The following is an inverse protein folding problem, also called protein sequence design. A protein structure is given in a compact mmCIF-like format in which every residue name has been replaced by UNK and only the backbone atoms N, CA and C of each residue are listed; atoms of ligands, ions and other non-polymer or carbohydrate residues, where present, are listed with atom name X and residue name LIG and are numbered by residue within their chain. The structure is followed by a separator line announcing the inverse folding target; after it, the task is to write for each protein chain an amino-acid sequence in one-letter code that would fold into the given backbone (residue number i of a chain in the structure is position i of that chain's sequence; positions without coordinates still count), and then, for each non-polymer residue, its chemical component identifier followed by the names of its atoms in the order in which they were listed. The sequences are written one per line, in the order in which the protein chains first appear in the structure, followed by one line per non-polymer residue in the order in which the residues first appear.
data_IF_185134351048
#
_entry.id   IF_185134351048
#
_cell.length_a   1.000
_cell.length_b   1.000
_cell.length_c   1.000
_cell.angle_alpha   90.00
_cell.angle_beta   90.00
_cell.angle_gamma   90.00
#
_symmetry.space_group_name_H-M   'P 1'
#
loop_
_entity.id
_entity.type
_entity.pdbx_description
1 polymer ?
#
# COMPACT_ATOMS: atom_id res chain seq x y z
N UNK A 1 -8.29 30.49 -1.96
CA UNK A 1 -8.16 30.04 -1.00
C UNK A 1 -6.63 29.22 -0.84
N UNK A 2 -6.36 28.35 -1.40
CA UNK A 2 -5.42 27.36 -1.42
C UNK A 2 -4.14 28.16 -1.44
N UNK A 3 -3.90 29.43 -1.86
CA UNK A 3 -2.31 29.73 -1.88
C UNK A 3 -2.31 30.64 -0.52
N UNK A 4 -3.61 31.52 -0.43
CA UNK A 4 -3.68 32.19 1.09
C UNK A 4 -3.22 30.97 2.17
N UNK A 5 -3.94 29.49 2.56
CA UNK A 5 -3.81 29.22 3.69
C UNK A 5 -2.53 28.35 3.63
N UNK A 6 -2.11 27.57 2.08
CA UNK A 6 -0.89 26.54 2.22
C UNK A 6 0.28 27.64 1.92
N UNK A 7 0.56 28.25 0.87
CA UNK A 7 1.50 28.60 0.46
C UNK A 7 2.43 29.66 1.37
N UNK A 8 3.91 28.66 1.00
CA UNK A 8 4.58 28.90 2.19
C UNK A 8 4.70 28.87 3.70
N UNK A 9 3.57 28.31 4.25
CA UNK A 9 2.63 27.99 5.67
C UNK A 9 3.50 26.94 6.20
N UNK A 10 3.84 27.02 7.62
CA UNK A 10 4.34 26.20 8.24
C UNK A 10 3.41 24.99 8.87
N UNK A 11 3.46 23.91 9.11
CA UNK A 11 2.04 22.97 9.55
C UNK A 11 2.82 22.62 10.80
N UNK A 12 2.38 22.90 12.39
CA UNK A 12 3.07 21.96 13.28
C UNK A 12 2.74 20.34 13.17
N UNK A 13 3.35 19.19 13.10
CA UNK A 13 3.35 18.28 13.56
C UNK A 13 3.22 17.74 15.31
N UNK A 14 2.53 16.31 15.50
CA UNK A 14 2.34 15.70 16.70
C UNK A 14 3.56 16.32 17.35
N UNK A 15 4.32 16.14 17.25
CA UNK A 15 5.72 16.06 18.25
C UNK A 15 6.43 17.78 18.21
N UNK A 16 5.63 19.30 17.62
CA UNK A 16 6.30 20.14 17.70
C UNK A 16 7.20 20.32 16.12
N UNK A 17 7.43 19.06 15.12
CA UNK A 17 8.08 19.40 13.90
C UNK A 17 7.28 20.27 13.20
N UNK A 18 8.39 21.18 12.51
CA UNK A 18 7.32 21.88 11.34
C UNK A 18 7.67 21.28 9.82
N UNK A 19 6.31 20.85 9.26
CA UNK A 19 6.18 20.90 7.84
C UNK A 19 5.68 22.10 7.26
N UNK A 20 6.80 22.51 5.98
CA UNK A 20 6.08 23.77 4.65
C UNK A 20 5.63 23.02 3.56
N UNK A 21 4.99 23.72 3.55
CA UNK A 21 4.44 23.35 2.33
C UNK A 21 3.92 25.09 1.06
N UNK A 22 5.37 24.20 0.20
CA UNK A 22 5.48 25.63 -0.41
C UNK A 22 4.48 25.89 -1.70
N UNK A 23 4.34 27.09 -2.20
CA UNK A 23 3.29 27.14 -2.95
C UNK A 23 3.08 26.82 -4.13
N UNK A 24 3.99 26.54 -5.43
CA UNK A 24 3.91 25.32 -6.43
C UNK A 24 3.06 24.09 -6.11
N UNK A 25 3.51 23.69 -4.90
CA UNK A 25 2.96 22.00 -4.37
C UNK A 25 1.70 22.68 -3.35
N UNK A 26 0.81 23.56 -3.10
CA UNK A 26 -0.02 23.75 -2.65
C UNK A 26 -1.37 23.96 -3.82
N UNK A 27 -0.34 24.39 -4.79
CA UNK A 27 -1.57 24.40 -6.04
C UNK A 27 -1.86 23.61 -6.90
N UNK A 28 -0.63 22.40 -6.87
CA UNK A 28 -0.62 21.11 -7.59
C UNK A 28 -1.27 19.82 -6.89
N UNK A 29 -1.50 20.33 -5.36
CA UNK A 29 -2.38 19.49 -4.45
C UNK A 29 -3.65 20.15 -4.61
N UNK A 30 -4.11 21.13 -4.84
CA UNK A 30 -5.43 21.77 -5.41
C UNK A 30 -6.04 20.81 -6.40
N UNK A 31 -5.12 20.88 -7.03
CA UNK A 31 -5.60 20.67 -8.53
C UNK A 31 -5.55 18.67 -8.43
N UNK A 32 -4.78 18.32 -8.00
CA UNK A 32 -4.65 16.72 -7.78
C UNK A 32 -5.79 15.87 -6.73
N UNK A 33 -5.98 17.02 -5.64
CA UNK A 33 -6.99 16.39 -5.31
C UNK A 33 -8.22 16.86 -4.72
N UNK A 34 -8.53 18.12 -5.44
CA UNK A 34 -9.50 18.93 -4.80
C UNK A 34 -10.85 17.86 -5.05
N UNK A 35 -11.40 17.66 -6.84
CA UNK A 35 -12.15 16.79 -6.90
C UNK A 35 -12.79 15.34 -5.68
N UNK A 36 -11.45 14.67 -5.43
CA UNK A 36 -11.37 13.78 -4.83
C UNK A 36 -11.90 13.76 -3.51
N UNK A 37 -11.58 15.04 -3.11
CA UNK A 37 -11.59 15.59 -1.24
C UNK A 37 -13.14 15.89 -0.99
N UNK A 38 -13.90 16.52 -2.44
CA UNK A 38 -15.22 17.12 -2.30
C UNK A 38 -15.60 15.73 -2.14
N UNK A 39 -15.30 14.37 -3.42
CA UNK A 39 -15.92 13.46 -3.66
C UNK A 39 -16.51 12.74 -2.02
N UNK A 40 -15.05 12.64 -1.00
CA UNK A 40 -14.54 11.95 -0.20
C UNK A 40 -16.16 12.62 1.47
N UNK A 41 -16.03 14.35 0.85
CA UNK A 41 -16.68 14.83 1.82
C UNK A 41 -18.30 14.49 1.91
N UNK A 42 -18.68 14.25 -0.02
CA UNK A 42 -20.19 13.54 0.14
C UNK A 42 -19.90 12.51 0.19
N UNK A 43 -19.43 11.28 0.26
CA UNK A 43 -19.50 9.89 0.87
C UNK A 43 -19.46 10.31 2.32
N UNK A 44 -18.78 10.83 2.85
CA UNK A 44 -18.78 10.88 4.40
C UNK A 44 -20.30 11.09 4.58
N UNK A 45 -20.57 12.57 4.61
CA UNK A 45 -22.38 12.68 4.80
C UNK A 45 -23.24 11.72 4.18
N UNK A 46 -23.14 10.89 3.53
CA UNK A 46 -24.06 10.05 2.95
C UNK A 46 -23.87 9.00 4.09
N UNK A 47 -23.06 8.66 4.16
CA UNK A 47 -22.91 7.23 5.58
C UNK A 47 -23.20 8.33 6.94
N UNK A 48 -23.19 9.14 7.11
CA UNK A 48 -23.57 9.41 8.59
C UNK A 48 -24.93 10.06 8.73
N UNK A 49 -25.94 9.69 7.23
CA UNK A 49 -27.22 10.55 7.48
C UNK A 49 -27.58 8.80 7.26
N UNK A 50 -27.12 7.59 6.82
CA UNK A 50 -27.68 6.26 6.38
C UNK A 50 -27.15 5.43 7.63
N UNK A 51 -25.91 5.48 8.81
CA UNK A 51 -25.29 4.54 9.80
C UNK A 51 -25.05 5.31 11.71
N UNK A 52 -25.08 6.65 10.84
CA UNK A 52 -24.98 7.88 11.95
C UNK A 52 -23.25 7.65 11.93
N UNK A 53 -22.90 7.34 12.98
CA UNK A 53 -21.31 7.25 13.28
C UNK A 53 -20.49 5.36 13.30
N UNK A 54 -21.44 4.79 12.73
CA UNK A 54 -21.34 3.38 13.03
C UNK A 54 -20.84 2.95 11.26
N UNK A 55 -19.47 3.68 11.26
CA UNK A 55 -18.86 3.08 9.99
C UNK A 55 -17.22 3.66 10.33
N UNK A 56 -16.38 2.51 9.31
CA UNK A 56 -15.14 2.96 9.32
C UNK A 56 -14.78 3.66 7.65
N UNK A 57 -14.66 4.57 7.44
CA UNK A 57 -14.23 5.21 6.00
C UNK A 57 -12.50 5.53 5.88
N UNK A 58 -11.82 4.56 5.15
CA UNK A 58 -10.58 4.62 4.50
C UNK A 58 -10.69 5.44 3.14
N UNK A 59 -9.50 6.42 2.85
CA UNK A 59 -9.16 7.51 1.95
C UNK A 59 -8.07 6.61 1.70
N UNK A 60 -7.72 6.21 0.43
CA UNK A 60 -6.83 5.42 -0.77
C UNK A 60 -6.42 6.56 -1.67
N UNK A 61 -4.97 6.62 -1.54
CA UNK A 61 -4.35 7.74 -2.33
C UNK A 61 -3.02 6.99 -3.07
N UNK A 62 -2.92 5.66 -2.63
CA UNK A 62 -1.60 4.66 -3.06
C UNK A 62 -1.64 4.12 -4.34
N UNK A 63 -2.81 4.22 -5.23
CA UNK A 63 -2.78 4.14 -6.88
C UNK A 63 -2.38 5.06 -7.69
N UNK A 64 -0.71 5.92 -7.47
CA UNK A 64 -0.51 7.40 -7.56
C UNK A 64 0.88 6.68 -8.85
N UNK A 65 1.39 7.56 -9.74
CA UNK A 65 2.76 6.81 -10.50
C UNK A 65 3.64 7.17 -9.87
N UNK A 66 3.66 8.07 -7.87
CA UNK A 66 4.51 8.34 -7.59
C UNK A 66 4.35 8.30 -5.91
N UNK A 67 5.26 7.92 -5.16
CA UNK A 67 5.15 7.98 -3.47
C UNK A 67 4.36 9.61 -3.48
N UNK A 68 3.40 9.46 -2.14
CA UNK A 68 2.82 10.46 -1.72
C UNK A 68 3.98 11.34 -0.62
N UNK A 69 4.27 12.19 -1.02
CA UNK A 69 5.02 13.08 -0.38
C UNK A 69 4.23 13.29 0.64
N UNK A 70 4.95 13.89 2.03
CA UNK A 70 4.85 14.32 2.98
C UNK A 70 3.94 15.73 3.15
N UNK A 71 3.95 16.69 2.20
CA UNK A 71 3.41 17.64 1.99
C UNK A 71 2.12 17.42 1.07
N UNK A 72 2.09 16.35 0.23
CA UNK A 72 0.86 15.82 -0.18
C UNK A 72 -0.33 15.53 0.88
N UNK A 73 0.22 14.40 2.03
CA UNK A 73 -0.13 13.73 2.93
C UNK A 73 -1.08 15.03 3.89
N UNK A 74 0.04 15.93 4.31
CA UNK A 74 -0.69 16.76 5.29
C UNK A 74 -1.90 17.85 4.65
N UNK A 75 -1.87 17.80 3.28
CA UNK A 75 -2.96 19.02 2.38
C UNK A 75 -4.04 18.00 2.46
N UNK A 76 -3.82 16.67 1.92
CA UNK A 76 -5.18 15.74 2.05
C UNK A 76 -5.70 16.02 3.91
N UNK A 77 -4.90 15.59 4.40
CA UNK A 77 -5.11 15.25 6.03
C UNK A 77 -5.87 16.47 6.45
N UNK A 78 -5.15 17.85 6.23
CA UNK A 78 -5.89 19.35 6.60
C UNK A 78 -7.31 19.37 6.20
N UNK A 79 -7.28 18.79 4.94
CA UNK A 79 -8.62 19.18 4.05
C UNK A 79 -9.66 18.23 4.39
N UNK A 80 -9.33 17.26 4.88
CA UNK A 80 -10.39 15.96 5.36
C UNK A 80 -11.36 16.79 6.68
N UNK A 81 -9.64 16.54 7.69
CA UNK A 81 -10.62 17.70 8.85
C UNK A 81 -11.12 18.97 9.06
N UNK A 82 -11.03 19.97 8.10
CA UNK A 82 -11.14 21.05 7.80
C UNK A 82 -12.81 20.86 7.15
N UNK A 83 -13.23 19.55 6.51
CA UNK A 83 -14.09 20.06 6.21
C UNK A 83 -15.48 18.78 6.86
N UNK A 84 -14.82 17.87 8.04
CA UNK A 84 -15.92 17.45 8.81
C UNK A 84 -15.70 15.98 8.52
N UNK A 85 -14.90 15.40 7.55
CA UNK A 85 -14.42 14.34 7.08
C UNK A 85 -13.85 13.49 7.92
N UNK A 86 -14.10 12.78 9.11
CA UNK A 86 -13.98 11.63 9.92
C UNK A 86 -13.23 10.39 8.96
N UNK A 87 -12.06 9.78 9.32
CA UNK A 87 -11.09 8.75 8.18
C UNK A 87 -10.64 8.22 9.77
N UNK A 88 -10.99 6.64 9.34
CA UNK A 88 -10.55 5.77 10.06
C UNK A 88 -8.85 5.18 9.86
N UNK A 89 -8.94 5.75 8.33
CA UNK A 89 -7.59 5.23 8.06
C UNK A 89 -7.16 6.25 6.77
N UNK A 90 -5.81 6.21 6.27
CA UNK A 90 -5.54 7.03 5.11
C UNK A 90 -4.96 5.62 4.65
N UNK A 91 -4.26 5.42 3.03
CA UNK A 91 -3.29 4.95 2.59
C UNK A 91 -2.94 5.65 1.52
N UNK A 92 -0.96 5.93 1.98
CA UNK A 92 -0.47 7.15 1.36
C UNK A 92 0.53 5.83 0.41
N UNK A 93 0.48 6.35 -0.89
CA UNK A 93 1.67 5.24 -1.31
C UNK A 93 3.19 5.80 -1.17
N UNK A 94 4.21 4.71 -0.30
CA UNK A 94 5.12 5.06 0.23
C UNK A 94 6.18 4.89 -1.05
N UNK A 95 7.15 5.28 -0.31
CA UNK A 95 8.42 5.40 -1.67
C UNK A 95 8.77 3.68 -1.29
N UNK A 96 9.60 3.44 -2.15
CA UNK A 96 10.04 2.14 -2.66
C UNK A 96 8.91 1.16 -3.08
N UNK A 97 9.23 0.38 -3.73
CA UNK A 97 7.73 -0.94 -4.18
C UNK A 97 7.34 -1.79 -3.19
N UNK A 98 5.85 -1.89 -2.95
CA UNK A 98 5.13 -3.11 -2.71
C UNK A 98 4.60 -4.13 -3.33
N UNK A 99 5.96 -4.41 -4.34
CA UNK A 99 5.23 -5.49 -5.25
C UNK A 99 4.48 -6.87 -4.63
N UNK A 100 3.17 -6.90 -5.34
CA UNK A 100 2.93 -8.40 -4.75
C UNK A 100 3.76 -9.81 -4.84
N UNK A 101 3.91 -10.75 -3.56
CA UNK A 101 4.29 -11.54 -2.84
C UNK A 101 6.05 -11.88 -2.50
N UNK A 102 6.58 -10.34 -3.03
CA UNK A 102 7.64 -10.54 -2.39
C UNK A 102 7.88 -8.85 -0.89
N UNK A 103 9.12 -9.31 -0.83
CA UNK A 103 9.03 -7.90 0.48
C UNK A 103 9.39 -6.43 -0.26
N UNK A 104 9.47 -5.90 0.76
CA UNK A 104 9.99 -4.59 0.29
C UNK A 104 11.31 -4.20 -0.43
N UNK A 105 10.97 -3.17 -1.17
CA UNK A 105 12.26 -3.12 -2.40
C UNK A 105 12.66 -1.47 -2.52
N UNK A 106 13.61 -1.12 -1.55
CA UNK A 106 14.17 0.09 -1.28
C UNK A 106 14.96 0.52 -0.23
N UNK A 107 15.58 1.66 -0.19
CA UNK A 107 15.93 1.93 1.56
C UNK A 107 15.10 1.91 2.75
N UNK A 108 15.59 0.78 3.51
CA UNK A 108 14.64 1.02 4.72
C UNK A 108 14.76 2.18 5.51
N UNK A 109 15.97 2.57 5.47
CA UNK A 109 16.29 4.21 6.47
C UNK A 109 15.27 5.25 5.74
N UNK A 110 15.45 5.45 4.43
CA UNK A 110 14.32 6.13 3.65
C UNK A 110 12.95 6.27 3.90
N UNK A 111 12.54 4.71 3.92
CA UNK A 111 11.12 4.36 3.98
C UNK A 111 10.95 4.66 5.67
N UNK A 112 11.71 4.51 6.35
CA UNK A 112 11.04 5.03 8.29
C UNK A 112 11.11 5.92 8.05
N UNK A 113 11.86 6.96 8.44
CA UNK A 113 12.13 8.39 8.42
C UNK A 113 10.95 9.43 7.27
N UNK A 114 10.19 8.75 6.38
CA UNK A 114 9.33 8.88 5.26
C UNK A 114 7.55 8.70 6.11
N UNK A 115 7.66 7.42 6.60
CA UNK A 115 6.50 7.05 7.43
C UNK A 115 6.17 7.27 8.42
N UNK A 116 7.23 7.68 9.39
CA UNK A 116 7.29 8.88 10.85
C UNK A 116 6.57 10.07 10.52
N UNK A 117 7.05 10.29 9.24
CA UNK A 117 6.46 11.90 8.90
C UNK A 117 4.93 11.75 8.59
N UNK A 118 4.82 10.47 7.90
CA UNK A 118 3.18 10.16 7.51
C UNK A 118 2.63 10.15 8.94
N UNK A 119 3.05 9.39 9.93
CA UNK A 119 2.28 9.09 11.49
C UNK A 119 2.08 10.39 11.99
N UNK A 120 3.44 11.25 12.04
CA UNK A 120 3.04 12.50 12.75
C UNK A 120 2.00 13.60 12.44
N UNK A 121 1.92 13.36 10.77
CA UNK A 121 0.73 14.29 10.00
C UNK A 121 -0.74 13.71 10.40
N UNK A 122 -0.86 12.24 10.46
CA UNK A 122 -2.26 11.47 11.28
C UNK A 122 -2.28 11.74 12.67
N UNK A 123 -1.35 12.05 13.47
CA UNK A 123 -1.46 12.32 14.26
C UNK A 123 -1.95 13.54 14.77
N UNK A 124 -1.72 14.41 13.79
CA UNK A 124 -1.83 15.90 14.15
C UNK A 124 -3.08 16.25 13.41
N UNK A 125 -3.94 15.69 12.57
CA UNK A 125 -4.72 15.74 11.95
C UNK A 125 -6.27 14.91 12.40
N UNK A 126 -6.45 14.27 13.08
CA UNK A 126 -7.40 13.55 13.56
C UNK A 126 -7.09 12.24 14.27
N UNK A 127 -5.68 11.89 14.00
CA UNK A 127 -5.16 10.52 14.70
C UNK A 127 -5.81 9.63 14.11
N UNK A 128 -5.76 9.14 13.01
CA UNK A 128 -6.44 7.80 12.59
C UNK A 128 -5.22 7.00 12.31
N UNK A 129 -5.40 6.04 11.33
CA UNK A 129 -4.48 4.86 11.18
C UNK A 129 -3.96 5.06 10.15
N UNK A 130 -2.43 5.02 9.63
CA UNK A 130 -2.05 4.73 8.25
C UNK A 130 -2.16 3.30 8.15
N UNK A 131 -2.72 2.89 7.00
CA UNK A 131 -3.25 1.91 5.91
C UNK A 131 -1.61 1.56 5.05
N UNK A 132 -1.10 0.60 5.24
CA UNK A 132 -0.29 -0.34 4.67
C UNK A 132 -1.05 -0.82 3.67
N UNK A 133 -0.90 -0.59 1.96
CA UNK A 133 -1.90 -1.23 1.03
C UNK A 133 -0.31 -2.21 0.43
N UNK A 134 -0.79 -3.35 0.09
CA UNK A 134 -0.07 -4.34 -0.82
C UNK A 134 0.95 -4.71 -0.01
N UNK A 135 0.54 -4.82 1.73
CA UNK A 135 1.41 -5.28 2.75
C UNK A 135 1.70 -6.79 3.02
N UNK A 136 1.18 -7.65 2.28
CA UNK A 136 1.70 -8.75 2.08
C UNK A 136 3.30 -9.30 2.05
N UNK A 137 3.72 -10.06 2.76
CA UNK A 137 4.92 -10.42 2.63
C UNK A 137 6.38 -9.01 2.76
N UNK A 138 5.95 -7.74 3.07
CA UNK A 138 6.91 -6.83 3.82
C UNK A 138 7.14 -6.81 4.97
N UNK A 139 8.19 -7.98 5.51
CA UNK A 139 8.37 -8.16 6.42
C UNK A 139 9.59 -7.19 6.92
N UNK A 140 10.34 -6.72 6.13
CA UNK A 140 11.32 -5.56 6.24
C UNK A 140 10.74 -4.75 6.72
N UNK A 141 9.22 -3.71 6.65
CA UNK A 141 9.15 -2.81 7.04
C UNK A 141 8.19 -2.58 8.60
N UNK A 142 7.93 -3.97 8.64
CA UNK A 142 6.77 -4.06 10.04
C UNK A 142 7.65 -3.75 11.14
N UNK A 143 8.50 -3.61 11.41
CA UNK A 143 9.18 -3.08 13.10
C UNK A 143 9.57 -1.84 12.30
N UNK A 144 9.45 -1.19 11.77
CA UNK A 144 9.49 0.16 11.77
C UNK A 144 7.48 0.90 11.78
N UNK A 145 6.69 0.31 11.03
CA UNK A 145 5.58 0.66 10.44
C UNK A 145 5.24 0.00 12.28
N UNK A 146 5.32 -0.97 13.05
CA UNK A 146 4.72 -1.16 14.51
C UNK A 146 5.33 -0.38 15.66
N UNK A 147 6.49 0.23 15.29
CA UNK A 147 7.16 1.19 16.05
C UNK A 147 6.85 2.30 16.41
N UNK A 148 6.52 2.92 14.86
CA UNK A 148 5.97 4.95 14.97
C UNK A 148 4.35 4.89 14.77
N UNK A 149 3.86 3.71 14.46
CA UNK A 149 2.15 3.15 14.82
C UNK A 149 1.95 3.01 15.97
N UNK A 150 2.93 2.89 16.87
CA UNK A 150 2.72 1.70 18.41
C UNK A 150 1.62 0.68 18.26
N UNK A 151 1.42 0.20 17.48
CA UNK A 151 0.67 -0.91 16.50
C UNK A 151 -0.67 -0.92 16.23
N UNK A 152 -0.74 0.63 16.21
CA UNK A 152 -2.25 1.22 15.85
C UNK A 152 -2.11 1.32 14.00
N UNK A 153 -2.00 0.48 13.30
CA UNK A 153 -2.57 0.73 11.98
C UNK A 153 -3.37 -0.07 11.35
N UNK A 154 -3.39 -0.02 9.83
CA UNK A 154 -3.98 -0.93 8.96
C UNK A 154 -3.47 -1.75 8.19
N UNK A 155 -3.63 -2.96 7.69
CA UNK A 155 -2.96 -3.68 6.69
C UNK A 155 -3.37 -4.29 6.15
N UNK A 156 -3.56 -4.27 4.27
CA UNK A 156 -4.41 -4.61 3.44
C UNK A 156 -3.18 -6.06 3.28
N UNK A 157 -3.99 -7.33 3.12
CA UNK A 157 -3.16 -7.77 2.60
C UNK A 157 -4.20 -9.17 1.84
N UNK A 158 -3.35 -9.62 0.85
CA UNK A 158 -4.36 -10.70 0.02
C UNK A 158 -2.82 -11.40 -0.54
N UNK A 159 -3.11 -12.84 -0.93
CA UNK A 159 -2.20 -13.27 -1.68
C UNK A 159 -1.38 -14.69 -0.76
N UNK A 160 -1.01 -14.20 0.35
CA UNK A 160 0.36 -14.94 1.18
C UNK A 160 -0.62 -16.24 1.47
N UNK A 161 -1.75 -16.04 1.98
CA UNK A 161 -2.45 -17.45 2.17
C UNK A 161 -2.74 -18.49 1.38
N UNK A 162 -2.89 -17.72 -0.09
CA UNK A 162 -2.79 -18.80 -1.46
C UNK A 162 -1.45 -19.37 -1.29
N UNK A 163 -0.17 -18.54 -1.59
CA UNK A 163 0.70 -18.93 -1.83
C UNK A 163 1.29 -20.33 -0.78
N UNK A 164 0.98 -20.35 0.57
CA UNK A 164 0.96 -21.12 0.98
C UNK A 164 0.18 -22.40 1.03
N UNK A 165 -1.07 -21.91 0.86
CA UNK A 165 -1.85 -23.18 0.44
C UNK A 165 -1.45 -23.88 -1.27
N UNK A 166 -0.38 -23.18 -1.82
CA UNK A 166 0.02 -23.88 -3.29
C UNK A 166 1.30 -24.41 -2.62
N UNK A 167 1.73 -24.63 -1.55
CA UNK A 167 2.79 -25.12 -1.20
C UNK A 167 2.26 -26.24 -0.46
N UNK A 168 1.42 -26.76 -0.10
CA UNK A 168 0.31 -27.70 0.73
C UNK A 168 0.39 -28.58 -0.42
N UNK A 169 -0.27 -27.89 -1.36
CA UNK A 169 -0.64 -28.43 -2.66
C UNK A 169 1.17 -28.94 -3.51
N UNK A 170 1.73 -28.62 -3.61
CA UNK A 170 3.05 -29.02 -3.84
C UNK A 170 3.73 -30.25 -3.26
N UNK A 171 3.70 -30.28 -2.29
CA UNK A 171 3.52 -31.54 -1.08
C UNK A 171 2.93 -32.78 -1.34
N UNK A 172 1.30 -32.12 -1.00
CA UNK A 172 0.68 -33.46 -1.12
C UNK A 172 0.16 -34.18 -2.56
N UNK A 173 0.02 -33.12 -4.07
CA UNK A 173 -0.38 -33.24 -4.90
C UNK A 173 -0.03 -32.51 -5.82
N UNK A 174 1.84 -33.25 -6.06
CA UNK A 174 2.22 -32.60 -6.90
C UNK A 174 1.92 -32.38 -8.42
N UNK A 175 1.33 -33.30 -9.06
CA UNK A 175 0.55 -33.07 -10.25
C UNK A 175 -0.44 -32.04 -10.29
N UNK A 176 -1.03 -32.08 -9.17
CA UNK A 176 -2.27 -30.79 -9.14
C UNK A 176 -0.98 -29.47 -9.53
N UNK A 177 -0.10 -29.57 -8.54
CA UNK A 177 0.62 -28.26 -8.44
C UNK A 177 1.47 -28.16 -9.33
N UNK A 178 1.68 -28.65 -10.52
CA UNK A 178 2.45 -29.17 -12.35
C UNK A 178 1.15 -28.20 -13.22
N UNK A 179 0.11 -28.65 -12.77
CA UNK A 179 -1.08 -27.82 -13.41
C UNK A 179 -1.06 -26.65 -12.98
N UNK A 180 -1.15 -26.14 -12.21
CA UNK A 180 -1.36 -24.67 -11.72
C UNK A 180 -0.11 -24.08 -11.85
N UNK A 181 0.66 -24.52 -12.01
CA UNK A 181 1.93 -23.53 -12.51
C UNK A 181 2.12 -23.14 -13.93
N UNK A 182 2.06 -24.29 -14.54
CA UNK A 182 1.72 -24.16 -15.99
C UNK A 182 1.14 -23.35 -16.76
N UNK A 183 -0.57 -23.68 -15.89
CA UNK A 183 -1.28 -22.76 -15.85
C UNK A 183 -1.22 -20.52 -15.80
N UNK A 184 -0.36 -20.61 -15.21
CA UNK A 184 0.30 -19.73 -14.17
C UNK A 184 1.23 -18.75 -15.19
N UNK A 185 2.08 -19.78 -15.85
CA UNK A 185 2.89 -19.07 -17.29
C UNK A 185 1.98 -19.00 -18.36
N UNK A 186 0.80 -19.60 -18.63
CA UNK A 186 0.19 -19.57 -19.82
C UNK A 186 -0.74 -18.07 -19.56
N UNK A 187 -1.07 -17.93 -18.58
CA UNK A 187 -2.14 -16.52 -18.22
C UNK A 187 -0.99 -15.29 -17.69
N UNK A 188 0.11 -15.39 -17.51
CA UNK A 188 0.82 -14.25 -17.25
C UNK A 188 1.01 -12.89 -18.04
N UNK A 189 1.19 -13.63 -19.30
CA UNK A 189 0.94 -12.06 -20.24
C UNK A 189 -0.01 -11.23 -19.63
N UNK A 190 -1.19 -11.79 -19.26
CA UNK A 190 -2.17 -10.82 -19.52
C UNK A 190 -2.21 -10.53 -17.64
N UNK A 191 -1.79 -11.13 -17.07
CA UNK A 191 -1.90 -10.78 -15.84
C UNK A 191 -0.83 -9.20 -15.59
N UNK A 192 0.44 -9.39 -16.39
CA UNK A 192 1.12 -8.35 -15.73
C UNK A 192 0.61 -6.97 -16.45
N UNK A 193 -0.41 -6.88 -17.75
CA UNK A 193 -1.38 -5.64 -17.85
C UNK A 193 -1.80 -5.27 -16.49
N UNK A 194 -2.27 -6.03 -15.33
CA UNK A 194 -2.94 -5.25 -14.54
C UNK A 194 -1.95 -4.95 -13.06
N UNK A 195 -0.54 -5.74 -13.13
CA UNK A 195 0.04 -5.60 -11.54
C UNK A 195 1.84 -5.20 -12.33
N UNK A 196 2.33 -4.23 -11.32
CA UNK A 196 3.42 -3.95 -11.96
C UNK A 196 4.23 -4.66 -11.07
N UNK A 197 5.41 -5.72 -11.76
CA UNK A 197 6.08 -6.15 -10.44
C UNK A 197 7.58 -6.93 -11.58
N UNK A 198 8.35 -7.23 -11.13
CA UNK A 198 9.91 -7.30 -11.54
C UNK A 198 10.22 -8.94 -11.58
N UNK A 199 9.51 -9.90 -11.43
CA UNK A 199 9.77 -11.21 -11.75
C UNK A 199 10.76 -11.75 -13.36
N UNK A 200 11.55 -12.10 -12.80
CA UNK A 200 12.47 -12.72 -13.82
C UNK A 200 11.92 -14.39 -13.83
N UNK A 201 10.53 -14.35 -14.94
CA UNK A 201 10.23 -16.07 -15.05
C UNK A 201 11.11 -16.74 -15.97
N UNK A 202 11.74 -16.09 -16.71
CA UNK A 202 12.87 -17.28 -17.60
C UNK A 202 14.01 -17.91 -16.36
N UNK A 203 14.13 -17.18 -14.98
CA UNK A 203 15.24 -17.42 -13.86
C UNK A 203 14.22 -18.99 -13.29
N UNK A 204 13.13 -19.16 -13.54
CA UNK A 204 12.26 -20.01 -12.89
C UNK A 204 12.80 -21.62 -13.62
N UNK A 205 13.19 -22.45 -12.25
CA UNK A 205 13.56 -23.74 -13.25
C UNK A 205 12.29 -24.45 -13.62
N UNK A 206 12.91 -25.03 -14.71
CA UNK A 206 11.61 -25.65 -15.63
C UNK A 206 10.81 -26.98 -14.89
N UNK A 207 9.57 -27.05 -14.84
CA UNK A 207 9.10 -27.98 -14.09
C UNK A 207 9.34 -29.79 -14.39
N UNK A 208 9.39 -29.90 -15.53
CA UNK A 208 10.35 -31.18 -15.79
C UNK A 208 11.53 -31.91 -15.57
N UNK A 209 12.46 -30.29 -15.22
CA UNK A 209 13.55 -30.23 -14.34
C UNK A 209 13.74 -31.26 -12.76
N UNK A 210 12.46 -30.62 -12.21
CA UNK A 210 12.14 -31.23 -10.96
C UNK A 210 11.55 -32.47 -10.35
N UNK A 211 12.19 -32.69 -9.04
CA UNK A 211 11.66 -34.14 -8.86
C UNK A 211 10.44 -33.60 -7.94
N UNK A 212 8.96 -34.09 -7.04
CA UNK A 212 7.95 -33.69 -6.85
C UNK A 212 8.42 -33.15 -5.59
N UNK A 213 9.69 -33.92 -4.58
CA UNK A 213 10.08 -33.34 -3.76
C UNK A 213 10.64 -31.89 -3.67
N UNK A 214 11.44 -31.46 -4.90
CA UNK A 214 11.71 -30.25 -4.67
C UNK A 214 10.61 -29.18 -4.62
N UNK A 215 9.51 -29.23 -5.82
CA UNK A 215 8.33 -28.51 -5.81
C UNK A 215 8.08 -27.34 -4.81
N UNK A 216 7.81 -27.78 -3.68
CA UNK A 216 7.51 -26.91 -2.65
C UNK A 216 8.15 -25.48 -2.15
N UNK A 217 10.04 -25.53 -2.81
CA UNK A 217 11.08 -24.65 -2.79
C UNK A 217 10.93 -23.76 -3.67
N UNK A 218 9.88 -24.14 -4.89
CA UNK A 218 10.17 -23.00 -5.81
C UNK A 218 8.42 -21.89 -5.27
N UNK A 219 7.85 -21.98 -4.04
CA UNK A 219 7.66 -21.30 -3.21
C UNK A 219 8.35 -20.19 -2.27
N UNK A 220 9.69 -20.65 -2.33
CA UNK A 220 10.59 -19.99 -2.02
C UNK A 220 11.18 -18.98 -3.15
N UNK A 221 10.71 -18.89 -4.16
CA UNK A 221 11.60 -18.40 -5.19
C UNK A 221 10.51 -17.10 -5.75
N UNK A 222 11.57 -15.59 -5.54
CA UNK A 222 10.58 -14.66 -5.47
C UNK A 222 9.94 -14.42 -7.26
N UNK A 223 10.35 -14.83 -7.56
CA UNK A 223 10.29 -15.06 -9.55
C UNK A 223 8.95 -16.15 -9.44
N UNK A 224 8.95 -17.08 -8.54
CA UNK A 224 7.94 -18.16 -8.86
C UNK A 224 6.90 -18.06 -8.36
N UNK A 225 7.16 -17.40 -6.88
CA UNK A 225 6.16 -16.62 -6.22
C UNK A 225 5.04 -15.36 -6.65
N UNK A 226 5.91 -14.17 -7.60
CA UNK A 226 4.95 -13.05 -7.99
C UNK A 226 4.44 -13.89 -9.34
N UNK A 227 5.00 -15.02 -10.15
CA UNK A 227 4.28 -15.37 -11.09
C UNK A 227 2.75 -16.04 -10.56
N UNK A 228 2.81 -17.08 -9.23
CA UNK A 228 1.61 -17.82 -9.15
C UNK A 228 0.66 -16.68 -8.40
N UNK A 229 0.95 -15.65 -8.14
CA UNK A 229 0.20 -14.93 -7.02
C UNK A 229 -0.17 -13.87 -8.03
N UNK A 230 -0.09 -13.14 -9.24
CA UNK A 230 -0.57 -12.45 -9.88
C UNK A 230 -1.23 -13.29 -11.17
N UNK A 231 -1.21 -14.47 -10.87
CA UNK A 231 -1.65 -15.28 -12.07
C UNK A 231 -2.94 -16.22 -11.39
N UNK A 232 -3.27 -16.22 -10.11
CA UNK A 232 -4.76 -16.96 -9.90
C UNK A 232 -6.16 -16.29 -10.50
#
# INVERSE_FOLDING_TARGET
RVEREYADQGFELSDGAELTVGETEAERCAVMYGEALDFAETVNAHLKEQTGDRYDLEVSIDETTAPTRPEHHLFIARELYERGVTVSSLAPRFIGDFQKAVDYIGELSEFEEQFQTHCRIAQAFGDYKISVHSGSDKFAVYPAVGRHTRGRFHLKTSGTSWLESLRVVAERRPELYRLIHRKAFEYFPEALKKYHITADVEAIPALESLRDAELPQLLDDPNCRQLLHISY
#
